data_IF_056810673193
#
_entry.id   IF_056810673193
#
_cell.length_a   1.000
_cell.length_b   1.000
_cell.length_c   1.000
_cell.angle_alpha   90.00
_cell.angle_beta   90.00
_cell.angle_gamma   90.00
#
_symmetry.space_group_name_H-M   'P 1'
#
loop_
_entity.id
_entity.type
_entity.pdbx_description
1 polymer ?
#
# COMPACT_ATOMS: atom_id res chain seq x y z
N UNK A 1 2.00 10.51 -16.20
CA UNK A 1 2.47 10.23 -14.94
C UNK A 1 2.44 9.31 -14.14
N UNK A 2 3.36 8.08 -14.76
CA UNK A 2 2.65 6.75 -13.91
C UNK A 2 3.44 7.28 -11.69
N UNK A 3 3.26 6.43 -10.86
CA UNK A 3 3.58 6.28 -9.65
C UNK A 3 5.36 6.24 -10.01
N UNK A 4 5.71 6.73 -9.15
CA UNK A 4 7.17 7.33 -8.89
C UNK A 4 8.26 5.97 -8.54
N UNK A 5 8.39 5.09 -9.87
CA UNK A 5 8.95 4.04 -9.79
C UNK A 5 8.49 3.37 -8.62
N UNK A 6 7.18 2.86 -8.46
CA UNK A 6 7.52 1.60 -7.54
C UNK A 6 7.45 2.22 -5.92
N UNK A 7 7.71 3.11 -5.52
CA UNK A 7 7.81 4.06 -4.29
C UNK A 7 6.24 4.02 -3.58
N UNK A 8 5.15 3.89 -4.53
CA UNK A 8 3.90 4.12 -3.71
C UNK A 8 2.48 2.36 -4.27
N UNK A 9 2.22 1.73 -3.27
CA UNK A 9 1.25 0.97 -4.15
C UNK A 9 -0.20 1.55 -2.77
N UNK A 10 -1.36 0.61 -3.79
CA UNK A 10 -2.33 0.82 -3.00
C UNK A 10 -2.91 -0.78 -2.31
N UNK A 11 -3.23 -0.53 -1.10
CA UNK A 11 -3.52 -1.88 -0.38
C UNK A 11 -5.28 -1.28 -0.95
N UNK A 12 -5.60 -3.23 -0.88
CA UNK A 12 -7.38 -3.02 -0.75
C UNK A 12 -7.93 -3.68 0.40
N UNK A 13 -8.54 -2.84 1.16
CA UNK A 13 -8.62 -2.93 2.22
C UNK A 13 -10.43 -3.70 2.30
N UNK A 14 -11.10 -3.42 1.47
CA UNK A 14 -12.55 -4.30 1.40
C UNK A 14 -13.26 -3.58 0.13
N UNK A 15 -14.47 -3.72 -0.06
CA UNK A 15 -15.44 -2.84 -1.12
C UNK A 15 -15.21 -1.68 -1.23
N UNK A 16 -14.46 -1.59 -2.14
CA UNK A 16 -14.26 -0.04 -3.23
C UNK A 16 -13.61 1.09 -2.05
N UNK A 17 -12.36 0.23 -1.30
CA UNK A 17 -11.48 0.88 -0.56
C UNK A 17 -10.24 0.76 -0.64
N UNK A 18 -9.11 1.35 -0.99
CA UNK A 18 -7.81 1.77 -1.03
C UNK A 18 -7.17 2.29 -0.37
N UNK A 19 -6.12 2.09 0.54
CA UNK A 19 -4.76 3.01 0.93
C UNK A 19 -3.71 2.85 0.34
N UNK A 20 -3.25 4.28 -0.27
CA UNK A 20 -2.18 4.65 -0.79
C UNK A 20 -1.26 4.22 0.41
N UNK A 21 0.19 3.25 -0.16
CA UNK A 21 1.06 2.90 0.63
C UNK A 21 2.21 3.41 0.29
N UNK A 22 3.08 3.73 1.22
CA UNK A 22 4.63 4.38 0.13
C UNK A 22 5.45 2.87 1.04
N UNK A 23 6.21 2.42 -0.07
CA UNK A 23 6.96 1.54 -0.26
C UNK A 23 8.28 1.66 0.02
N UNK A 24 9.84 1.75 0.67
CA UNK A 24 11.08 1.69 1.14
C UNK A 24 11.41 0.64 0.73
N UNK A 25 12.50 1.10 -0.51
CA UNK A 25 12.84 -0.48 -1.69
C UNK A 25 14.15 -0.70 -0.82
N UNK A 26 14.78 0.36 0.18
CA UNK A 26 16.05 -0.09 0.64
C UNK A 26 15.55 -1.13 2.30
N UNK A 27 14.48 -1.43 2.47
CA UNK A 27 13.82 -2.08 3.29
C UNK A 27 13.81 -3.76 2.91
N UNK A 28 14.07 -4.59 3.40
CA UNK A 28 13.50 -5.91 3.32
C UNK A 28 12.07 -6.25 3.29
N UNK A 29 11.97 -7.08 2.36
CA UNK A 29 10.19 -6.80 2.12
C UNK A 29 9.20 -7.64 3.46
N UNK A 30 9.95 -8.41 4.10
CA UNK A 30 9.67 -8.80 5.57
C UNK A 30 9.13 -7.62 6.58
N UNK A 31 9.95 -6.73 6.56
CA UNK A 31 10.26 -5.74 7.27
C UNK A 31 9.09 -4.63 7.39
N UNK A 32 8.24 -4.60 8.32
CA UNK A 32 7.11 -4.30 8.00
C UNK A 32 7.17 -2.15 8.17
N UNK A 33 7.99 -2.01 8.70
CA UNK A 33 8.66 -0.74 8.19
C UNK A 33 9.18 -0.32 6.86
N UNK A 34 8.88 -1.20 5.91
CA UNK A 34 9.08 -0.56 4.42
C UNK A 34 7.55 -0.31 3.82
N UNK A 35 6.72 -0.72 4.68
CA UNK A 35 5.62 -0.36 4.39
C UNK A 35 4.28 0.83 5.60
N UNK A 36 5.05 2.64 4.34
CA UNK A 36 4.59 3.75 5.16
C UNK A 36 3.25 3.72 4.87
N UNK A 37 1.89 3.49 5.62
CA UNK A 37 0.59 3.65 5.10
C UNK A 37 0.66 5.16 5.24
N UNK A 38 -0.08 5.57 4.12
CA UNK A 38 -0.88 7.09 4.14
C UNK A 38 -2.10 7.45 4.24
N UNK A 39 -2.35 8.25 5.45
CA UNK A 39 -3.25 8.32 5.52
C UNK A 39 -4.72 9.14 4.77
N UNK A 40 -4.79 8.44 3.55
CA UNK A 40 -5.12 8.86 1.95
C UNK A 40 -5.92 7.30 1.64
N UNK A 41 -6.93 7.29 1.68
CA UNK A 41 -7.94 6.77 1.36
C UNK A 41 -8.94 7.16 0.04
N UNK A 42 -9.07 5.93 -0.77
CA UNK A 42 -9.38 6.25 -2.02
C UNK A 42 -10.42 5.16 -2.64
N UNK A 43 -11.32 5.42 -3.46
CA UNK A 43 -12.56 4.82 -3.62
C UNK A 43 -11.88 3.99 -5.17
N UNK A 44 -10.90 4.24 -5.55
CA UNK A 44 -10.73 4.26 -7.03
C UNK A 44 -9.23 4.82 -7.37
N UNK A 45 -8.31 3.20 -7.13
CA UNK A 45 -7.16 3.80 -7.36
C UNK A 45 -6.77 4.26 -8.80
N UNK A 46 -5.25 5.05 -9.24
CA UNK A 46 -5.29 5.34 -10.50
C UNK A 46 -5.03 3.84 -11.19
N UNK A 47 -5.47 3.67 -12.54
CA UNK A 47 -5.65 2.59 -13.62
C UNK A 47 -4.48 1.99 -13.63
N UNK A 48 -2.67 2.60 -13.69
CA UNK A 48 -1.62 2.04 -13.74
C UNK A 48 -1.06 2.14 -12.26
N UNK A 49 -1.60 1.88 -11.17
CA UNK A 49 -1.19 1.43 -10.19
C UNK A 49 -1.12 0.29 -9.48
N UNK A 50 0.03 -0.08 -8.94
CA UNK A 50 -0.16 -1.35 -8.14
C UNK A 50 -0.89 -1.61 -7.30
N UNK A 51 -1.88 -2.60 -6.98
CA UNK A 51 -2.96 -2.80 -6.23
C UNK A 51 -2.07 -3.97 -5.80
N UNK A 52 -1.85 -4.33 -4.20
CA UNK A 52 -1.96 -5.28 -3.49
C UNK A 52 -2.69 -5.54 -2.59
N UNK A 53 -2.78 -6.93 -2.25
CA UNK A 53 -4.24 -7.32 -1.89
C UNK A 53 -3.77 -7.35 0.30
N UNK A 54 -4.56 -7.36 0.84
CA UNK A 54 -3.94 -7.38 2.18
C UNK A 54 -3.13 -8.34 3.23
N UNK A 55 -3.38 -9.90 2.59
CA UNK A 55 -2.81 -11.29 2.44
C UNK A 55 -1.39 -10.86 1.92
N UNK A 56 -1.13 -10.01 1.00
CA UNK A 56 0.71 -9.67 0.94
C UNK A 56 1.41 -8.84 1.32
N UNK A 57 0.87 -8.53 2.66
CA UNK A 57 1.52 -7.36 3.10
C UNK A 57 1.50 -7.66 4.67
N UNK A 58 2.85 -7.76 5.87
CA UNK A 58 2.92 -7.70 6.97
C UNK A 58 1.95 -7.42 7.97
N UNK A 59 1.25 -8.38 9.01
CA UNK A 59 -0.06 -8.33 9.51
C UNK A 59 0.20 -7.20 10.40
N UNK A 60 1.17 -6.64 10.61
CA UNK A 60 1.26 -5.48 11.59
C UNK A 60 1.21 -3.94 10.75
N UNK A 61 1.25 -3.94 9.32
CA UNK A 61 0.75 -2.44 8.35
C UNK A 61 -0.59 -2.88 8.26
N UNK A 62 -1.08 -4.02 8.05
CA UNK A 62 -2.82 -4.03 8.36
C UNK A 62 -3.16 -3.56 9.60
N UNK A 63 -2.69 -3.83 10.54
CA UNK A 63 -3.18 -3.59 12.08
C UNK A 63 -3.30 -2.01 12.05
N UNK A 64 -2.59 -0.84 11.32
CA UNK A 64 -2.48 0.57 11.44
C UNK A 64 -3.29 0.76 10.26
N UNK A 65 -3.83 -0.22 9.24
CA UNK A 65 -5.16 0.73 8.26
C UNK A 65 -6.20 0.34 9.39
N UNK A 66 -6.25 -0.33 10.04
CA UNK A 66 -7.84 -0.53 10.89
C UNK A 66 -8.01 0.84 11.92
#
# INVERSE_FOLDING_TARGET
MGLKKGKYVYVELGKDKYVKVRVLKSKAVDNPERYIPLNIIVKKPPKNAVIIRASEIPSEVLSKLT
#
